data_IF_039732174947
#
_entry.id   IF_039732174947
#
_cell.length_a   1.000
_cell.length_b   1.000
_cell.length_c   1.000
_cell.angle_alpha   90.00
_cell.angle_beta   90.00
_cell.angle_gamma   90.00
#
_symmetry.space_group_name_H-M   'P 1'
#
loop_
_entity.id
_entity.type
_entity.pdbx_description
1 polymer ?
#
# COMPACT_ATOMS: atom_id res chain seq x y z
N UNK A 1 0.33 -14.16 3.66
CA UNK A 1 -0.34 -12.59 4.13
C UNK A 1 -0.17 -12.52 6.06
N UNK A 2 1.25 -12.28 5.69
CA UNK A 2 1.94 -12.45 7.52
C UNK A 2 2.51 -10.90 7.94
N UNK A 3 1.74 -10.06 7.48
CA UNK A 3 2.08 -8.49 8.01
C UNK A 3 2.18 -8.13 9.79
N UNK A 4 0.37 -8.54 10.17
CA UNK A 4 0.29 -8.62 11.67
C UNK A 4 1.08 -9.37 12.46
N UNK A 5 1.35 -10.44 11.87
CA UNK A 5 3.06 -11.46 12.82
C UNK A 5 3.79 -10.36 13.24
N UNK A 6 4.44 -10.01 11.71
CA UNK A 6 5.63 -9.16 11.95
C UNK A 6 6.12 -8.21 12.59
N UNK A 7 5.00 -7.33 13.01
CA UNK A 7 4.44 -6.03 13.19
C UNK A 7 4.10 -6.22 14.95
N UNK A 8 3.56 -7.33 15.19
CA UNK A 8 3.08 -7.09 16.52
C UNK A 8 4.30 -8.57 17.61
N UNK A 9 4.77 -9.12 17.13
CA UNK A 9 5.98 -9.17 17.42
C UNK A 9 6.87 -8.68 17.74
N UNK A 10 7.42 -7.63 17.20
CA UNK A 10 8.45 -6.84 17.33
C UNK A 10 7.84 -5.86 18.58
N UNK A 11 6.45 -5.90 19.15
CA UNK A 11 6.38 -5.14 19.80
C UNK A 11 6.33 -6.03 21.13
N UNK A 12 6.06 -5.01 22.46
CA UNK A 12 6.20 -5.70 23.86
C UNK A 12 4.60 -6.49 24.30
N UNK A 13 3.79 -6.01 23.51
CA UNK A 13 2.51 -6.63 23.99
C UNK A 13 2.71 -7.76 23.20
N UNK A 14 3.01 -8.49 22.18
CA UNK A 14 2.47 -9.21 21.47
C UNK A 14 3.74 -10.88 21.54
N UNK A 15 3.28 -11.76 21.61
CA UNK A 15 4.09 -12.62 22.79
C UNK A 15 4.07 -14.17 21.63
N UNK A 16 4.86 -14.96 20.79
CA UNK A 16 5.02 -16.34 20.11
C UNK A 16 4.95 -17.32 21.04
N UNK A 17 3.15 -17.74 21.56
CA UNK A 17 3.02 -18.72 22.00
C UNK A 17 3.27 -19.99 21.88
N UNK A 18 4.10 -20.13 20.61
CA UNK A 18 4.90 -21.57 20.36
C UNK A 18 6.57 -21.42 20.04
N UNK A 19 7.25 -22.46 20.53
CA UNK A 19 8.81 -22.72 20.88
C UNK A 19 9.11 -23.30 19.58
N UNK A 20 8.49 -24.27 18.90
CA UNK A 20 8.43 -24.56 17.87
C UNK A 20 9.37 -24.30 16.54
N UNK A 21 10.56 -24.81 15.86
CA UNK A 21 11.77 -24.09 15.03
C UNK A 21 10.99 -23.96 13.71
N UNK A 22 9.91 -24.61 13.74
CA UNK A 22 8.75 -23.69 12.15
C UNK A 22 8.33 -22.44 11.85
N UNK A 23 8.67 -21.75 13.64
CA UNK A 23 8.62 -19.97 13.61
C UNK A 23 9.76 -19.32 13.61
N UNK A 24 10.98 -20.16 13.91
CA UNK A 24 11.91 -19.36 13.92
C UNK A 24 12.50 -18.04 13.34
N UNK A 25 11.86 -17.66 12.63
CA UNK A 25 12.10 -16.50 12.08
C UNK A 25 11.60 -15.17 12.32
N UNK A 26 9.94 -15.47 12.77
CA UNK A 26 9.38 -14.77 14.14
C UNK A 26 9.88 -14.65 15.05
N UNK A 27 10.34 -15.50 15.81
CA UNK A 27 10.85 -15.69 17.04
C UNK A 27 12.22 -15.15 16.91
N UNK A 28 12.89 -14.85 15.72
CA UNK A 28 14.17 -14.00 15.68
C UNK A 28 13.98 -12.63 15.36
N UNK A 29 12.64 -12.47 15.11
CA UNK A 29 12.01 -10.83 14.76
C UNK A 29 11.91 -10.17 15.96
N UNK A 30 10.96 -11.24 17.05
CA UNK A 30 10.54 -10.98 18.19
C UNK A 30 11.69 -10.57 19.21
N UNK A 31 13.01 -11.48 19.06
CA UNK A 31 14.25 -11.15 20.01
C UNK A 31 15.04 -10.14 19.29
N UNK A 32 14.49 -8.97 17.98
CA UNK A 32 15.36 -8.44 17.72
C UNK A 32 17.19 -8.94 16.82
N UNK A 33 16.74 -9.90 16.99
CA UNK A 33 17.68 -11.33 16.53
C UNK A 33 17.67 -11.66 14.85
N UNK A 34 19.02 -12.14 14.14
CA UNK A 34 18.49 -12.78 12.55
C UNK A 34 17.79 -11.21 11.54
N UNK A 35 17.64 -10.23 11.77
CA UNK A 35 16.91 -9.61 11.25
C UNK A 35 17.40 -8.99 9.53
N UNK A 36 18.47 -10.06 8.94
CA UNK A 36 19.08 -9.61 7.56
C UNK A 36 18.35 -10.29 6.65
N UNK A 37 18.95 -10.48 5.57
CA UNK A 37 18.11 -11.33 4.19
C UNK A 37 18.12 -12.65 4.56
N UNK A 38 18.08 -13.27 5.38
CA UNK A 38 17.89 -14.73 5.55
C UNK A 38 16.93 -14.86 6.54
N UNK A 39 15.85 -13.72 6.79
CA UNK A 39 15.07 -14.05 7.62
C UNK A 39 13.43 -14.10 6.12
N UNK A 40 12.69 -14.97 6.37
CA UNK A 40 12.25 -15.68 5.54
C UNK A 40 10.57 -14.50 5.71
N UNK A 41 10.32 -14.16 6.94
CA UNK A 41 9.11 -13.38 6.97
C UNK A 41 9.36 -11.93 6.87
N UNK A 42 10.99 -11.55 6.72
CA UNK A 42 11.21 -10.37 5.90
C UNK A 42 11.42 -10.29 4.45
N UNK A 43 11.61 -11.32 4.22
CA UNK A 43 11.54 -11.66 2.72
C UNK A 43 10.79 -12.02 2.00
N UNK A 44 9.27 -12.31 2.77
CA UNK A 44 7.92 -12.58 2.41
C UNK A 44 7.14 -11.38 2.36
N UNK A 45 7.72 -10.58 3.28
CA UNK A 45 6.50 -9.30 3.21
C UNK A 45 7.58 -8.32 2.25
N UNK A 46 8.25 -8.39 1.69
CA UNK A 46 9.08 -7.97 0.58
C UNK A 46 8.80 -7.93 -0.94
N UNK A 47 8.88 -9.56 -0.76
CA UNK A 47 8.08 -10.22 -1.98
C UNK A 47 6.16 -9.89 -2.29
N UNK A 48 5.54 -10.47 -1.10
CA UNK A 48 4.26 -10.06 -1.30
C UNK A 48 3.88 -8.68 -1.56
N UNK A 49 4.22 -7.55 -1.40
CA UNK A 49 4.39 -6.45 -1.51
C UNK A 49 4.80 -6.16 -3.25
N UNK A 50 5.63 -6.59 -3.54
CA UNK A 50 6.02 -6.72 -4.93
C UNK A 50 4.96 -7.24 -6.17
N UNK A 51 4.79 -8.74 -5.26
CA UNK A 51 3.84 -9.04 -6.04
C UNK A 51 2.68 -8.32 -6.15
N UNK A 52 2.15 -7.23 -5.46
CA UNK A 52 0.88 -6.19 -5.06
C UNK A 52 0.98 -5.75 -5.97
N UNK A 53 2.03 -4.41 -6.31
CA UNK A 53 2.09 -3.80 -7.12
C UNK A 53 2.21 -4.06 -8.36
N UNK A 54 3.06 -5.08 -9.07
CA UNK A 54 3.07 -5.38 -10.03
C UNK A 54 1.77 -6.04 -10.96
N UNK A 55 0.71 -6.31 -9.60
CA UNK A 55 -0.41 -6.69 -10.51
C UNK A 55 -1.30 -5.54 -10.67
N UNK A 56 -1.17 -4.27 -10.15
CA UNK A 56 -1.77 -3.21 -10.08
C UNK A 56 -1.12 -2.46 -10.83
N UNK A 57 0.52 -2.05 -11.41
CA UNK A 57 1.03 -2.21 -12.52
C UNK A 57 0.06 -2.39 -13.60
N UNK A 58 -0.12 -3.67 -13.91
CA UNK A 58 -0.70 -4.29 -14.76
C UNK A 58 -1.93 -3.99 -15.19
N UNK A 59 -2.95 -3.92 -13.96
CA UNK A 59 -4.17 -3.16 -13.98
C UNK A 59 -4.43 -2.10 -14.32
N UNK A 60 -3.41 -1.37 -14.24
CA UNK A 60 -3.35 0.30 -14.36
C UNK A 60 -3.49 0.18 -16.44
N UNK A 61 -2.26 -0.37 -16.62
CA UNK A 61 -2.12 -0.69 -17.65
C UNK A 61 -2.72 -1.07 -18.26
N UNK A 62 -3.38 -2.18 -18.63
CA UNK A 62 -4.16 -2.93 -19.21
C UNK A 62 -5.37 -2.29 -19.13
N UNK A 63 -5.98 -1.99 -18.13
CA UNK A 63 -7.50 -0.56 -18.08
C UNK A 63 -7.77 0.18 -18.60
N UNK A 64 -6.79 0.50 -18.66
CA UNK A 64 -6.55 2.18 -19.62
C UNK A 64 -6.24 2.09 -20.84
N UNK A 65 -5.73 0.83 -21.04
CA UNK A 65 -5.70 0.42 -22.81
C UNK A 65 -7.00 -0.23 -23.36
N UNK A 66 -8.13 -0.99 -22.21
CA UNK A 66 -8.80 -1.00 -22.49
C UNK A 66 -10.21 0.03 -23.37
N UNK A 67 -10.94 -0.91 -24.21
CA UNK A 67 -12.22 -0.27 -24.46
C UNK A 67 -13.34 -0.31 -23.49
N UNK A 68 -14.29 0.21 -22.66
CA UNK A 68 -15.08 0.38 -21.29
C UNK A 68 -16.37 1.17 -22.22
N UNK A 69 -17.24 0.18 -22.23
CA UNK A 69 -18.60 1.34 -22.43
C UNK A 69 -19.08 1.84 -21.60
N UNK A 70 -18.87 1.89 -19.92
CA UNK A 70 -18.81 2.22 -19.04
C UNK A 70 -17.39 3.17 -18.41
N UNK A 71 -17.11 4.45 -18.86
CA UNK A 71 -16.14 5.16 -18.14
C UNK A 71 -15.86 5.12 -16.71
N UNK A 72 -17.13 5.28 -16.05
CA UNK A 72 -17.05 5.45 -14.65
C UNK A 72 -16.38 4.47 -13.96
N UNK A 73 -17.29 3.04 -14.35
CA UNK A 73 -16.58 1.90 -13.79
C UNK A 73 -14.44 1.27 -14.48
N UNK A 74 -14.39 2.25 -15.60
CA UNK A 74 -13.46 2.27 -16.15
C UNK A 74 -12.34 2.60 -14.43
N UNK A 75 -12.82 3.93 -14.56
CA UNK A 75 -11.96 5.02 -13.48
C UNK A 75 -11.72 4.67 -12.08
N UNK A 76 -13.08 3.53 -11.92
CA UNK A 76 -12.89 3.22 -10.07
C UNK A 76 -11.97 1.84 -10.41
N UNK A 77 -12.13 1.44 -11.56
CA UNK A 77 -11.31 -0.14 -11.40
C UNK A 77 -9.37 0.52 -11.62
N UNK A 78 -9.50 1.80 -12.39
CA UNK A 78 -8.15 2.51 -11.88
C UNK A 78 -7.35 2.95 -10.78
N UNK A 79 -8.84 3.67 -10.00
CA UNK A 79 -8.90 4.28 -8.70
C UNK A 79 -8.27 3.00 -7.89
N UNK A 80 -8.53 1.91 -7.93
CA UNK A 80 -8.78 1.00 -6.90
C UNK A 80 -7.41 0.32 -6.80
N UNK A 81 -7.08 -0.04 -8.51
CA UNK A 81 -5.43 -0.55 -8.60
C UNK A 81 -4.48 0.48 -8.10
N UNK A 82 -4.74 1.76 -8.60
CA UNK A 82 -3.87 2.99 -7.48
C UNK A 82 -3.74 2.79 -6.00
N UNK A 83 -5.24 2.81 -5.23
CA UNK A 83 -5.07 2.98 -3.64
C UNK A 83 -4.17 1.60 -3.54
N UNK A 84 -4.41 0.23 -3.83
CA UNK A 84 -3.73 -0.54 -3.64
C UNK A 84 -2.01 -0.40 -3.58
N UNK A 85 -1.78 -0.02 -4.69
CA UNK A 85 -0.67 0.41 -5.62
C UNK A 85 0.51 1.71 -4.15
N UNK A 86 -0.57 2.28 -4.15
CA UNK A 86 0.10 3.41 -2.94
C UNK A 86 -0.12 2.95 -1.17
N UNK A 87 -0.60 1.99 -1.09
CA UNK A 87 -0.58 1.50 0.04
C UNK A 87 -0.23 0.58 0.13
N UNK A 88 0.75 -0.84 -0.96
CA UNK A 88 1.82 -1.73 -0.84
C UNK A 88 3.31 -0.74 -0.89
N UNK A 89 3.14 0.51 -1.71
CA UNK A 89 4.45 1.05 -1.70
C UNK A 89 4.72 1.81 -0.28
N UNK A 90 3.52 2.45 0.27
CA UNK A 90 3.63 2.88 1.81
C UNK A 90 4.47 2.03 3.12
N UNK A 91 3.68 0.70 2.63
CA UNK A 91 3.83 -0.61 3.82
C UNK A 91 5.43 -0.73 3.54
N UNK A 92 5.89 -0.93 2.30
CA UNK A 92 7.48 -0.65 1.57
C UNK A 92 8.26 0.37 2.64
N UNK A 93 7.81 1.47 1.90
CA UNK A 93 8.58 2.40 2.12
C UNK A 93 8.50 3.15 4.12
N UNK A 94 8.10 2.64 4.91
CA UNK A 94 7.56 3.23 5.85
C UNK A 94 8.80 1.53 6.63
N UNK A 95 8.56 0.85 6.33
CA UNK A 95 9.54 -0.42 6.95
C UNK A 95 10.82 -0.51 5.94
N UNK A 96 11.35 0.12 4.96
CA UNK A 96 12.59 -0.32 4.61
C UNK A 96 13.32 1.23 3.61
N UNK A 97 12.78 2.12 4.23
CA UNK A 97 12.94 3.55 3.65
C UNK A 97 13.23 3.57 2.28
N UNK A 98 13.60 4.14 1.55
CA UNK A 98 13.88 4.04 0.21
C UNK A 98 13.65 2.62 -0.17
N UNK A 99 13.10 2.35 -1.65
CA UNK A 99 13.02 0.99 -2.19
C UNK A 99 13.23 1.08 -3.94
N UNK A 100 13.08 0.23 -4.43
CA UNK A 100 13.22 -0.04 -5.81
C UNK A 100 11.96 0.58 -6.56
N UNK A 101 11.46 1.59 -7.12
CA UNK A 101 10.13 2.49 -7.17
C UNK A 101 10.03 1.80 -9.09
N UNK A 102 8.80 1.03 -9.02
CA UNK A 102 8.73 0.38 -10.70
C UNK A 102 7.35 0.41 -10.46
N UNK A 103 6.90 1.44 -11.31
CA UNK A 103 5.42 2.42 -11.92
C UNK A 103 4.79 1.74 -13.07
N UNK A 104 5.10 0.87 -13.77
CA UNK A 104 4.76 0.17 -14.79
C UNK A 104 5.31 -1.29 -14.93
N UNK A 105 4.28 -2.16 -15.94
CA UNK A 105 4.68 -3.41 -16.14
C UNK A 105 6.29 -3.65 -17.05
N UNK A 106 7.01 -4.26 -16.39
CA UNK A 106 8.58 -4.49 -16.78
C UNK A 106 9.01 -6.12 -17.37
N UNK A 107 9.37 -6.30 -18.27
CA UNK A 107 10.39 -7.43 -18.31
C UNK A 107 11.13 -7.75 -17.67
N UNK A 108 11.74 -8.94 -17.44
CA UNK A 108 12.91 -9.45 -16.86
C UNK A 108 14.33 -8.72 -16.79
N UNK A 109 14.22 -8.45 -18.28
CA UNK A 109 15.47 -7.75 -18.79
C UNK A 109 15.71 -5.96 -18.40
N UNK A 110 14.44 -5.35 -18.02
CA UNK A 110 14.41 -3.77 -17.87
C UNK A 110 14.48 -3.91 -16.22
N UNK A 111 14.34 -5.16 -15.41
CA UNK A 111 14.59 -4.98 -14.04
C UNK A 111 15.70 -4.78 -13.75
N UNK A 112 17.17 -5.37 -14.58
CA UNK A 112 17.92 -5.52 -13.98
C UNK A 112 18.59 -4.27 -13.69
N UNK A 113 18.37 -3.16 -13.90
CA UNK A 113 18.83 -1.83 -14.09
C UNK A 113 17.87 -0.77 -13.22
N UNK A 114 17.42 -0.96 -12.63
CA UNK A 114 16.14 -0.58 -11.29
C UNK A 114 17.43 -0.57 -9.63
N UNK A 115 17.23 1.19 -9.65
CA UNK A 115 18.34 1.01 -8.23
C UNK A 115 17.12 1.37 -7.08
N UNK A 116 17.63 1.51 -6.12
CA UNK A 116 16.82 1.63 -5.02
C UNK A 116 16.76 3.40 -4.86
N UNK A 117 15.07 3.72 -5.19
CA UNK A 117 14.69 4.95 -5.30
C UNK A 117 14.91 5.50 -3.61
N UNK A 118 15.05 7.00 -3.58
CA UNK A 118 14.84 7.40 -1.91
C UNK A 118 13.98 7.26 -1.68
N UNK A 119 13.88 7.77 -0.34
CA UNK A 119 12.24 7.49 0.59
C UNK A 119 11.22 8.72 0.24
N UNK A 120 11.97 9.61 -0.01
CA UNK A 120 10.94 11.15 -0.97
C UNK A 120 10.34 10.99 -2.42
N UNK A 121 11.05 10.23 -3.07
CA UNK A 121 10.60 9.65 -4.49
C UNK A 121 9.59 9.11 -4.32
N UNK A 122 9.66 7.96 -3.21
CA UNK A 122 8.64 6.85 -3.17
C UNK A 122 7.28 7.52 -2.19
N UNK A 123 7.74 7.98 -1.23
CA UNK A 123 6.15 9.10 -0.76
C UNK A 123 5.42 9.76 -1.77
N UNK A 124 6.45 10.66 -2.74
CA UNK A 124 5.85 11.91 -3.46
C UNK A 124 4.75 10.70 -4.56
N UNK A 125 5.48 9.66 -5.08
CA UNK A 125 4.44 8.82 -5.97
C UNK A 125 3.84 8.06 -5.19
N UNK A 126 3.81 7.48 -4.16
CA UNK A 126 2.16 7.42 -2.86
C UNK A 126 1.55 8.43 -3.04
N UNK A 127 1.82 9.81 -2.69
CA UNK A 127 0.76 10.76 -2.70
C UNK A 127 -0.10 10.96 -4.09
N UNK A 128 0.94 10.83 -5.05
CA UNK A 128 0.18 10.84 -6.58
C UNK A 128 -0.58 9.79 -6.98
N UNK A 129 -0.37 8.54 -6.21
CA UNK A 129 -1.60 7.37 -6.86
C UNK A 129 -2.75 8.07 -5.93
N UNK A 130 -2.43 7.99 -4.51
CA UNK A 130 -3.45 8.04 -3.47
C UNK A 130 -4.26 9.10 -3.98
N UNK A 131 -3.60 10.30 -4.28
CA UNK A 131 -4.99 11.98 -5.13
C UNK A 131 -5.51 11.27 -6.25
N UNK A 132 -5.13 10.67 -7.16
CA UNK A 132 -5.56 9.85 -8.08
C UNK A 132 -6.62 9.01 -7.72
N UNK A 133 -6.29 8.36 -6.70
CA UNK A 133 -7.35 7.38 -6.11
C UNK A 133 -8.50 7.69 -6.06
N UNK A 134 -8.45 8.57 -5.25
CA UNK A 134 -9.62 9.82 -4.34
C UNK A 134 -10.40 10.39 -4.88
N UNK A 135 -9.73 10.98 -6.12
CA UNK A 135 -10.58 11.50 -7.47
C UNK A 135 -11.36 10.79 -8.04
N UNK A 136 -10.55 9.24 -8.13
CA UNK A 136 -11.66 8.17 -9.22
C UNK A 136 -12.64 7.33 -8.54
N UNK A 137 -12.48 7.38 -7.18
CA UNK A 137 -13.03 6.45 -6.25
C UNK A 137 -14.55 6.98 -6.23
N UNK A 138 -15.03 6.17 -5.60
CA UNK A 138 -16.73 6.76 -5.62
C UNK A 138 -16.78 6.74 -4.13
N UNK A 139 -17.70 7.38 -3.35
CA UNK A 139 -17.97 7.62 -2.05
C UNK A 139 -18.81 6.12 -1.15
N UNK A 140 -18.20 6.08 0.00
CA UNK A 140 -19.15 4.85 0.29
C UNK A 140 -20.44 4.72 0.06
N UNK A 141 -20.93 5.60 0.56
CA UNK A 141 -22.71 5.81 0.19
C UNK A 141 -23.01 5.81 -1.35
N UNK A 142 -22.53 6.14 -2.37
CA UNK A 142 -22.70 5.48 -3.67
C UNK A 142 -22.42 4.36 -4.23
N UNK A 143 -21.98 3.10 -2.82
CA UNK A 143 -21.84 1.77 -3.40
C UNK A 143 -23.05 0.95 -3.56
N UNK A 144 -23.12 0.18 -4.22
CA UNK A 144 -24.14 -0.68 -3.96
C UNK A 144 -23.99 -2.19 -3.09
N UNK A 145 -25.14 -2.08 -2.56
CA UNK A 145 -24.52 -3.47 -1.55
C UNK A 145 -23.69 -4.88 -1.77
N UNK A 146 -23.55 -4.87 -3.03
CA UNK A 146 -22.99 -5.86 -3.47
C UNK A 146 -21.23 -5.66 -3.40
N UNK A 147 -21.08 -4.34 -3.63
CA UNK A 147 -19.83 -3.54 -3.86
C UNK A 147 -19.31 -3.68 -2.43
N UNK A 148 -20.42 -3.00 -1.59
CA UNK A 148 -19.59 -3.12 -0.20
C UNK A 148 -18.43 -3.79 0.28
N UNK A 149 -16.99 -2.99 0.92
CA UNK A 149 -15.88 -3.41 1.40
C UNK A 149 -14.59 -3.29 0.30
N UNK A 150 -15.33 -2.59 -0.82
CA UNK A 150 -14.47 -1.87 -2.28
C UNK A 150 -13.73 -0.37 -1.95
N UNK A 151 -11.98 -0.38 -2.30
CA UNK A 151 -12.02 0.75 -1.83
C UNK A 151 -12.90 1.80 -1.88
N UNK A 152 -12.78 3.45 -1.43
CA UNK A 152 -13.65 4.34 -1.22
C UNK A 152 -12.90 5.34 -1.26
N UNK A 153 -13.04 6.76 -1.60
CA UNK A 153 -12.55 8.14 -1.95
C UNK A 153 -11.96 8.54 -0.50
N UNK A 154 -12.85 8.47 0.14
CA UNK A 154 -12.55 8.27 1.75
C UNK A 154 -11.70 7.65 2.43
N UNK A 155 -11.16 6.50 1.97
CA UNK A 155 -10.24 5.29 2.31
C UNK A 155 -8.84 5.78 1.85
N UNK A 156 -8.97 6.18 0.46
CA UNK A 156 -7.70 6.73 -0.24
C UNK A 156 -7.20 8.21 0.66
N UNK A 157 -8.04 9.14 0.90
CA UNK A 157 -8.02 10.42 1.53
C UNK A 157 -7.54 10.11 3.30
N UNK A 158 -8.31 9.07 3.63
CA UNK A 158 -7.38 8.39 5.15
C UNK A 158 -5.81 8.22 4.88
N UNK A 159 -5.92 7.30 3.92
CA UNK A 159 -4.12 6.51 4.00
C UNK A 159 -3.67 7.99 3.74
N UNK A 160 -3.54 8.70 3.05
CA UNK A 160 -3.19 9.90 2.44
C UNK A 160 -2.69 10.47 3.54
N UNK A 161 -3.80 11.12 4.38
CA UNK A 161 -3.66 11.77 5.67
C UNK A 161 -2.18 11.17 6.31
N UNK A 162 -2.39 9.83 6.82
CA UNK A 162 -1.59 8.99 7.40
C UNK A 162 -0.18 9.21 6.58
N UNK A 163 -0.11 9.13 5.69
CA UNK A 163 1.15 9.75 4.36
C UNK A 163 1.65 10.62 4.62
N UNK A 164 0.83 11.83 4.96
CA UNK A 164 1.56 13.13 5.00
C UNK A 164 2.00 13.29 6.66
N UNK A 165 1.58 12.18 7.27
CA UNK A 165 1.83 11.91 9.05
C UNK A 165 3.02 11.51 8.99
N UNK A 166 3.60 10.41 8.45
CA UNK A 166 5.05 9.59 8.31
C UNK A 166 5.73 10.73 7.44
N UNK A 167 5.92 11.43 7.04
CA UNK A 167 6.82 12.90 6.77
C UNK A 167 6.38 14.01 7.64
N UNK A 168 6.21 14.11 8.25
CA UNK A 168 5.67 15.45 9.41
C UNK A 168 5.30 16.55 8.53
N UNK A 169 4.70 16.07 7.73
CA UNK A 169 3.76 17.16 6.81
C UNK A 169 2.39 17.44 7.67
N UNK A 170 2.49 18.13 8.44
CA UNK A 170 1.58 18.23 9.25
C UNK A 170 0.27 18.79 8.84
N UNK A 171 0.46 20.18 8.02
CA UNK A 171 -1.14 21.11 8.07
C UNK A 171 -1.45 19.76 6.73
N UNK A 172 -0.98 19.58 5.92
CA UNK A 172 -1.39 18.72 4.10
C UNK A 172 -2.20 17.73 5.09
N UNK A 173 -1.67 16.76 6.20
CA UNK A 173 -2.15 16.18 6.69
C UNK A 173 -3.83 16.72 7.38
N UNK A 174 -3.51 17.60 8.15
CA UNK A 174 -5.07 18.25 8.73
C UNK A 174 -5.74 17.88 7.46
N UNK A 175 -5.37 18.97 6.66
CA UNK A 175 -6.32 19.65 5.64
C UNK A 175 -7.02 18.38 4.80
N UNK A 176 -5.88 17.38 4.74
CA UNK A 176 -7.12 15.85 3.79
C UNK A 176 -8.07 15.16 4.99
N UNK A 177 -7.74 15.09 6.43
CA UNK A 177 -8.40 14.58 7.10
C UNK A 177 -10.00 15.14 7.39
N UNK A 178 -9.54 16.71 7.26
CA UNK A 178 -10.54 17.18 7.74
C UNK A 178 -11.68 17.11 6.52
N UNK A 179 -11.22 17.21 5.18
CA UNK A 179 -11.80 16.97 4.36
C UNK A 179 -12.51 16.15 3.98
N UNK A 180 -11.95 14.77 4.32
CA UNK A 180 -12.70 13.28 5.03
C UNK A 180 -13.91 13.05 6.00
N UNK A 181 -13.51 13.79 7.10
CA UNK A 181 -14.61 14.34 7.78
C UNK A 181 -15.52 14.90 7.27
N UNK A 182 -16.04 15.44 6.78
CA UNK A 182 -16.85 15.64 6.00
C UNK A 182 -17.41 14.86 5.17
N UNK A 183 -16.77 13.93 4.67
CA UNK A 183 -17.30 12.97 3.97
C UNK A 183 -18.10 11.64 4.67
N UNK A 184 -17.17 11.11 6.22
CA UNK A 184 -17.24 10.32 6.73
C UNK A 184 -18.67 10.19 7.96
N UNK A 185 -19.26 11.83 8.22
CA UNK A 185 -20.20 12.41 9.14
C UNK A 185 -21.62 12.64 8.72
N UNK A 186 -21.94 12.53 7.38
CA UNK A 186 -22.93 12.21 6.59
C UNK A 186 -23.73 10.68 6.55
N UNK A 187 -23.70 9.62 7.37
CA UNK A 187 -24.41 8.31 7.64
C UNK A 187 -24.56 7.53 8.74
#
# INVERSE_FOLDING_TARGET
IDVPPATEMCSDDGWMGNTTQSQSDYISLAHYQGTGQSNGAISNFWQYRYKGILRCNVAVERISQSEFSDEDMKNRLIGEARFLRGYFYFELVRNFGGVPLVTSFLLPEEIQGITRASAEDVYKFIEDDLKAAADALPKRSEYAATDMGRATSGAALGLLGKVYLYQEKWQEAHDVLQADSLYCCCD
#
